data_IF_620186853653
#
_entry.id   IF_620186853653
#
_cell.length_a   1.000
_cell.length_b   1.000
_cell.length_c   1.000
_cell.angle_alpha   90.00
_cell.angle_beta   90.00
_cell.angle_gamma   90.00
#
_symmetry.space_group_name_H-M   'P 1'
#
loop_
_entity.id
_entity.type
_entity.pdbx_description
1 polymer ?
#
# COMPACT_ATOMS: atom_id res chain seq x y z
N UNK A 1 -7.29 26.33 -22.16
CA UNK A 1 -6.65 24.89 -21.58
C UNK A 1 -6.45 25.53 -20.07
N UNK A 2 -7.77 24.49 -19.11
CA UNK A 2 -7.13 24.52 -17.84
C UNK A 2 -6.45 23.24 -17.69
N UNK A 3 -5.13 23.96 -17.15
CA UNK A 3 -4.29 22.84 -16.58
C UNK A 3 -4.82 21.94 -14.64
N UNK A 4 -5.62 21.68 -15.13
CA UNK A 4 -6.20 20.76 -13.47
C UNK A 4 -5.18 20.02 -13.18
N UNK A 5 -3.87 20.86 -12.95
CA UNK A 5 -3.13 19.81 -11.71
C UNK A 5 -4.15 20.31 -10.29
N UNK A 6 -5.30 19.80 -9.89
CA UNK A 6 -5.47 19.69 -9.07
C UNK A 6 -5.21 18.25 -8.70
N UNK A 7 -4.77 17.41 -7.90
CA UNK A 7 -4.61 17.84 -6.13
C UNK A 7 -3.47 17.45 -5.54
N UNK A 8 -3.16 18.75 -4.89
CA UNK A 8 -1.95 18.10 -3.49
C UNK A 8 -3.33 17.45 -2.61
N UNK A 9 -3.55 16.46 -2.50
CA UNK A 9 -3.77 15.97 -1.20
C UNK A 9 -3.16 15.77 -0.39
N UNK A 10 -3.58 16.76 0.88
CA UNK A 10 -2.65 16.08 2.03
C UNK A 10 -2.63 14.83 2.78
N UNK A 11 -2.90 14.16 2.54
CA UNK A 11 -3.78 12.41 2.14
C UNK A 11 -2.42 11.89 2.02
N UNK A 12 -2.07 12.12 0.52
CA UNK A 12 -0.85 11.36 -0.75
C UNK A 12 0.69 11.41 0.34
N UNK A 13 0.74 12.45 0.94
CA UNK A 13 2.17 12.47 1.85
C UNK A 13 2.35 11.67 2.86
N UNK A 14 1.01 11.57 3.62
CA UNK A 14 1.26 11.25 4.83
C UNK A 14 0.60 10.10 4.67
N UNK A 15 0.10 9.24 2.88
CA UNK A 15 0.13 7.73 3.30
C UNK A 15 1.44 7.21 2.87
N UNK A 16 2.11 8.56 1.99
CA UNK A 16 3.62 7.73 1.58
C UNK A 16 4.47 7.70 2.93
N UNK A 17 4.23 8.29 3.68
CA UNK A 17 4.93 8.42 5.09
C UNK A 17 4.73 7.24 5.84
N UNK A 18 3.20 6.65 5.95
CA UNK A 18 3.11 5.34 6.83
C UNK A 18 3.48 4.45 5.55
N UNK A 19 3.78 4.29 4.43
CA UNK A 19 4.18 3.46 3.52
C UNK A 19 5.53 3.19 3.83
N UNK A 20 6.10 4.29 3.84
CA UNK A 20 7.76 4.32 3.88
C UNK A 20 7.99 3.31 5.41
N UNK A 21 7.41 3.61 6.96
CA UNK A 21 7.30 3.30 8.13
C UNK A 21 7.16 1.83 7.43
N UNK A 22 6.74 1.25 7.03
CA UNK A 22 5.92 -0.05 7.08
C UNK A 22 7.32 -0.56 6.01
N UNK A 23 7.81 -0.26 5.40
CA UNK A 23 8.63 -0.79 4.42
C UNK A 23 10.54 -0.79 5.43
N UNK A 24 10.15 0.41 6.61
CA UNK A 24 11.30 0.14 7.48
C UNK A 24 11.19 -0.86 8.18
N UNK A 25 9.65 -1.09 9.11
CA UNK A 25 9.36 -2.53 9.69
C UNK A 25 9.50 -3.87 8.79
N UNK A 26 9.53 -3.88 7.76
CA UNK A 26 9.57 -4.75 6.72
C UNK A 26 11.47 -5.08 6.81
N UNK A 27 12.04 -4.29 6.49
CA UNK A 27 13.56 -4.42 6.47
C UNK A 27 14.20 -4.57 7.56
N UNK A 28 13.73 -4.22 8.92
CA UNK A 28 13.93 -4.57 10.29
C UNK A 28 13.40 -6.08 10.73
N UNK A 29 12.46 -6.74 9.95
CA UNK A 29 12.00 -8.19 9.93
C UNK A 29 10.55 -8.15 10.78
N UNK A 30 10.28 -6.78 10.77
CA UNK A 30 8.88 -7.03 11.63
C UNK A 30 7.54 -6.49 11.22
N UNK A 31 7.60 -8.21 10.66
CA UNK A 31 6.11 -8.45 9.47
C UNK A 31 4.75 -7.87 10.05
N UNK A 32 4.36 -7.51 11.13
CA UNK A 32 3.44 -7.70 11.93
C UNK A 32 3.36 -5.85 11.84
N UNK A 33 4.30 -5.47 12.12
CA UNK A 33 3.60 -3.52 12.40
C UNK A 33 4.03 -3.69 10.95
N UNK A 34 4.94 -3.68 9.89
CA UNK A 34 4.71 -2.99 8.58
C UNK A 34 3.35 -3.56 8.11
N UNK A 35 2.36 -4.91 8.26
CA UNK A 35 1.54 -4.88 8.44
C UNK A 35 0.33 -4.23 8.50
N UNK A 36 0.56 -3.67 10.07
CA UNK A 36 -0.30 -2.21 10.12
C UNK A 36 -0.25 -1.20 9.50
N UNK A 37 1.52 -0.67 9.53
CA UNK A 37 1.11 0.21 8.74
C UNK A 37 0.79 0.44 7.06
N UNK A 38 1.01 -0.85 6.15
CA UNK A 38 0.22 -0.95 5.20
C UNK A 38 -0.88 -0.95 5.34
N UNK A 39 -1.67 -1.64 6.45
CA UNK A 39 -3.38 -1.22 6.46
C UNK A 39 -3.91 -0.30 6.85
N UNK A 40 -3.20 0.72 7.28
CA UNK A 40 -3.35 2.13 7.53
C UNK A 40 -3.24 2.65 6.51
N UNK A 41 -2.15 2.59 6.01
CA UNK A 41 -1.68 3.68 4.58
C UNK A 41 -3.26 2.74 3.47
N UNK A 42 -3.61 1.57 3.43
CA UNK A 42 -4.46 1.30 2.79
C UNK A 42 -6.36 2.01 3.06
N UNK A 43 -6.17 2.05 4.85
CA UNK A 43 -7.56 3.10 5.04
C UNK A 43 -7.59 4.35 4.66
N UNK A 44 -6.11 4.98 4.61
CA UNK A 44 -6.29 6.43 4.39
C UNK A 44 -6.28 6.61 2.52
N UNK A 45 -5.58 5.69 2.09
CA UNK A 45 -5.87 6.04 0.85
C UNK A 45 -5.85 4.27 0.13
N UNK A 46 -7.05 3.93 0.09
CA UNK A 46 -7.32 2.73 -0.72
C UNK A 46 -7.36 2.49 -2.13
N UNK A 47 -6.78 3.58 -2.67
CA UNK A 47 -6.09 3.58 -4.04
C UNK A 47 -4.35 3.18 -4.26
N UNK A 48 -3.59 3.49 -2.82
CA UNK A 48 -2.65 3.00 -3.05
C UNK A 48 -2.07 1.53 -3.27
N UNK A 49 -1.89 1.26 -4.73
CA UNK A 49 -1.26 -0.21 -5.11
C UNK A 49 -0.31 -0.13 -4.39
N UNK A 50 1.01 0.30 -3.83
CA UNK A 50 2.05 -0.35 -3.03
C UNK A 50 1.78 -0.76 -1.66
N UNK A 51 1.19 -0.03 -1.46
CA UNK A 51 0.76 -0.95 0.30
C UNK A 51 0.28 -2.10 -0.02
N UNK A 52 -0.92 -2.18 -0.71
CA UNK A 52 -1.59 -3.68 -0.93
C UNK A 52 -0.04 -4.95 -1.92
N UNK A 53 0.62 -4.51 -2.27
CA UNK A 53 1.54 -5.12 -2.85
C UNK A 53 2.58 -5.54 -1.78
N UNK A 54 2.78 -4.46 -0.87
CA UNK A 54 3.97 -4.61 -0.02
C UNK A 54 3.39 -5.78 1.04
N UNK A 55 1.98 -5.35 2.05
CA UNK A 55 1.33 -6.18 2.29
C UNK A 55 1.41 -7.51 1.93
N UNK A 56 1.14 -7.85 0.50
CA UNK A 56 0.48 -9.07 -0.38
C UNK A 56 2.00 -9.57 -0.08
N UNK A 57 3.10 -9.30 -0.72
CA UNK A 57 4.48 -9.53 -0.22
C UNK A 57 4.64 -10.45 1.80
N UNK A 58 4.79 -9.57 2.48
CA UNK A 58 4.25 -9.94 3.81
C UNK A 58 3.35 -11.39 4.40
N UNK A 59 1.70 -11.36 3.76
CA UNK A 59 1.53 -12.23 3.43
C UNK A 59 2.30 -13.65 2.98
N UNK A 60 2.34 -13.31 1.50
CA UNK A 60 3.31 -14.56 0.92
C UNK A 60 4.57 -15.18 1.84
N UNK A 61 5.38 -14.68 2.60
CA UNK A 61 6.43 -14.96 3.38
C UNK A 61 5.62 -15.31 4.34
N UNK A 62 4.47 -15.17 5.31
CA UNK A 62 4.11 -15.53 6.27
C UNK A 62 3.30 -16.93 5.57
N UNK A 63 3.50 -17.75 4.38
CA UNK A 63 2.69 -19.02 4.09
C UNK A 63 1.21 -18.57 3.81
N UNK A 64 0.94 -17.32 3.38
CA UNK A 64 -0.80 -17.06 3.62
C UNK A 64 -1.12 -16.79 1.92
N UNK A 65 -1.02 -17.09 1.58
CA UNK A 65 -0.97 -17.45 0.03
C UNK A 65 -2.62 -16.52 -0.57
N UNK A 66 -3.49 -17.22 -0.02
CA UNK A 66 -4.89 -17.08 -0.19
C UNK A 66 -4.96 -15.09 0.21
N UNK A 67 -4.34 -14.76 1.26
CA UNK A 67 -4.22 -12.69 1.28
C UNK A 67 -3.72 -12.02 0.60
N UNK A 68 -2.62 -12.75 0.27
CA UNK A 68 -1.06 -12.30 -0.27
C UNK A 68 -2.54 -12.26 -1.93
N UNK A 69 -2.78 -12.99 -2.65
CA UNK A 69 -3.41 -13.28 -3.70
C UNK A 69 -4.07 -11.77 -4.17
N UNK A 70 -5.20 -11.75 -3.08
CA UNK A 70 -6.18 -10.81 -2.99
C UNK A 70 -5.66 -9.63 -2.94
N UNK A 71 -4.69 -8.93 -1.74
CA UNK A 71 -3.66 -7.72 -2.03
C UNK A 71 -2.84 -7.90 -3.60
N UNK A 72 -2.40 -8.41 -4.20
CA UNK A 72 -1.79 -8.07 -5.22
C UNK A 72 -3.00 -8.29 -5.98
N UNK A 73 -3.98 -8.60 -6.10
CA UNK A 73 -5.54 -8.62 -7.31
C UNK A 73 -5.91 -7.30 -6.94
N UNK A 74 -6.14 -6.59 -5.66
CA UNK A 74 -6.40 -5.28 -5.63
C UNK A 74 -5.34 -4.46 -6.45
N UNK A 75 -4.53 -4.55 -5.72
CA UNK A 75 -3.08 -3.35 -6.48
C UNK A 75 -2.83 -3.11 -8.24
N UNK A 76 -2.89 -4.69 -8.48
CA UNK A 76 -3.23 -4.23 -10.26
C UNK A 76 -5.01 -3.72 -10.58
N UNK A 77 -5.73 -4.13 -9.46
CA UNK A 77 -7.13 -3.62 -10.19
C UNK A 77 -6.87 -1.49 -10.27
N UNK A 78 -5.94 -1.18 -8.89
CA UNK A 78 -6.11 0.00 -9.02
C UNK A 78 -4.94 0.77 -9.81
N UNK A 79 -3.84 0.04 -9.97
CA UNK A 79 -2.72 0.46 -10.84
C UNK A 79 -3.50 0.35 -12.32
N UNK A 80 -4.69 -0.26 -12.38
CA UNK A 80 -5.14 -0.40 -14.41
C UNK A 80 -5.79 0.50 -14.31
N UNK A 81 -6.29 1.45 -12.83
CA UNK A 81 -7.70 2.36 -12.92
C UNK A 81 -6.97 3.58 -13.25
N UNK A 82 -5.35 3.74 -13.02
CA UNK A 82 -4.01 4.93 -12.96
C UNK A 82 -4.10 5.28 -14.43
N UNK A 83 -4.16 4.08 -15.34
CA UNK A 83 -3.46 4.14 -16.56
C UNK A 83 -4.42 4.94 -17.63
#
# INVERSE_FOLDING_TARGET
>A
MEVQHGQSLPSERENLQVVEEGIEHLENGDDDRAIECFTEAIRVNPECARAYRLRGQIHSKAGNWAKAERDVAKARRVEARQT
#
